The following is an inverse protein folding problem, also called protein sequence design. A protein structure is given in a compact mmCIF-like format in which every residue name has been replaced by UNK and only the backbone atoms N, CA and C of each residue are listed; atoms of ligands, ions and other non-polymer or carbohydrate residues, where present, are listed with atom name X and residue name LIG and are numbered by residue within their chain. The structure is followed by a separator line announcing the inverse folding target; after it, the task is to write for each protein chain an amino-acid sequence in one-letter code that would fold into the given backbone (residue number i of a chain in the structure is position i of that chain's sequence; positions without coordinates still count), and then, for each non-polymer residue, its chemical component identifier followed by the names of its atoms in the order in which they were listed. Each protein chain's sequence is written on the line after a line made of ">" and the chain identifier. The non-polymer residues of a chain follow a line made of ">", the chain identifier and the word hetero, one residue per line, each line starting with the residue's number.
data_IF_073815235711
#
_entry.id   IF_073815235711
#
_cell.length_a   1.000
_cell.length_b   1.000
_cell.length_c   1.000
_cell.angle_alpha   90.00
_cell.angle_beta   90.00
_cell.angle_gamma   90.00
#
_symmetry.space_group_name_H-M   'P 1'
#
loop_
_entity.id
_entity.type
_entity.pdbx_description
1 polymer ?
#
# COMPACT_ATOMS: atom_id res chain seq x y z
N UNK A 1 21.16 3.89 26.62
CA UNK A 1 19.97 4.13 25.64
C UNK A 1 19.20 3.06 25.97
N UNK A 2 18.18 2.64 26.37
CA UNK A 2 17.51 1.43 26.64
C UNK A 2 16.59 1.44 25.37
N UNK A 3 17.07 1.25 24.29
CA UNK A 3 15.85 1.02 22.88
C UNK A 3 15.16 -0.47 23.27
N UNK A 4 14.10 -0.47 23.49
CA UNK A 4 12.91 -1.64 23.48
C UNK A 4 13.60 -1.70 22.29
N UNK A 5 13.91 -3.30 21.57
CA UNK A 5 13.80 -3.10 20.07
C UNK A 5 12.72 -4.28 20.51
N UNK A 6 11.38 -4.33 20.27
CA UNK A 6 10.80 -5.32 19.57
C UNK A 6 11.12 -6.17 18.69
N UNK A 7 11.82 -7.29 19.13
CA UNK A 7 12.64 -7.83 18.14
C UNK A 7 11.77 -9.62 18.20
N UNK A 8 11.48 -9.94 16.61
CA UNK A 8 10.68 -11.21 16.95
C UNK A 8 12.07 -12.19 17.55
N UNK A 9 11.26 -13.54 17.46
CA UNK A 9 12.30 -14.66 18.14
C UNK A 9 13.25 -14.79 17.29
N UNK A 10 13.61 -14.44 15.83
CA UNK A 10 14.38 -14.43 14.86
C UNK A 10 15.55 -13.48 15.32
N UNK A 11 15.51 -12.47 15.96
CA UNK A 11 16.52 -11.17 15.85
C UNK A 11 16.83 -10.83 17.50
N UNK A 12 17.96 -11.20 17.60
CA UNK A 12 18.62 -11.10 19.06
C UNK A 12 19.81 -9.74 18.47
N UNK A 13 20.04 -9.04 20.24
CA UNK A 13 21.05 -8.11 20.10
C UNK A 13 22.28 -9.11 20.95
N UNK A 14 23.30 -9.12 20.04
CA UNK A 14 24.49 -9.85 20.59
C UNK A 14 24.97 -9.33 21.75
N UNK A 15 24.53 -7.73 22.38
CA UNK A 15 24.89 -7.81 23.71
C UNK A 15 24.43 -8.19 24.39
N UNK A 16 22.88 -8.79 24.07
CA UNK A 16 22.05 -9.69 25.32
C UNK A 16 21.38 -10.99 25.08
N UNK A 17 22.24 -11.48 24.30
CA UNK A 17 22.20 -13.05 23.94
C UNK A 17 23.42 -13.91 24.74
N UNK A 18 22.94 -14.59 25.34
CA UNK A 18 24.14 -15.55 25.85
C UNK A 18 24.35 -17.05 24.98
N UNK A 19 24.75 -17.61 24.43
CA UNK A 19 24.99 -18.27 23.17
C UNK A 19 25.73 -19.84 24.55
N UNK A 20 24.85 -21.31 24.47
CA UNK A 20 25.33 -21.89 25.30
C UNK A 20 25.56 -23.48 23.96
N UNK A 21 25.76 -23.19 22.73
CA UNK A 21 26.10 -24.36 21.86
C UNK A 21 26.33 -23.11 20.48
N UNK A 22 26.71 -23.94 19.54
CA UNK A 22 27.27 -24.06 18.11
C UNK A 22 26.17 -23.08 17.85
N UNK A 23 25.99 -21.89 16.70
CA UNK A 23 25.58 -20.85 16.49
C UNK A 23 25.79 -20.02 14.85
N UNK A 24 24.95 -20.08 13.85
CA UNK A 24 25.15 -19.35 12.77
C UNK A 24 24.55 -17.72 13.21
N UNK A 25 25.39 -16.86 13.07
CA UNK A 25 25.24 -15.53 13.14
C UNK A 25 25.42 -14.79 11.93
N UNK A 26 23.67 -14.35 11.21
CA UNK A 26 23.94 -13.10 10.24
C UNK A 26 24.20 -11.86 10.67
N UNK A 27 25.21 -11.18 10.37
CA UNK A 27 25.09 -9.74 11.27
C UNK A 27 24.61 -8.55 10.12
N UNK A 28 23.51 -8.03 10.80
CA UNK A 28 22.66 -7.16 9.56
C UNK A 28 23.31 -5.73 9.53
N UNK A 29 24.29 -5.02 10.53
CA UNK A 29 24.85 -4.01 10.65
C UNK A 29 26.55 -4.38 9.92
N UNK A 30 26.72 -3.73 9.08
CA UNK A 30 28.33 -3.98 8.37
C UNK A 30 28.85 -2.74 8.43
N UNK A 31 28.27 -1.63 8.15
CA UNK A 31 28.85 -0.20 7.69
C UNK A 31 28.35 0.74 8.47
N UNK A 32 28.98 2.23 8.47
CA UNK A 32 28.57 3.60 8.94
C UNK A 32 27.00 3.94 8.36
N UNK A 33 27.39 3.46 7.15
CA UNK A 33 25.62 3.95 6.34
C UNK A 33 24.78 3.25 7.04
N UNK A 34 24.97 2.05 7.19
CA UNK A 34 23.40 0.73 7.94
C UNK A 34 23.36 1.35 9.58
N UNK A 35 24.69 1.50 10.08
CA UNK A 35 24.46 2.46 11.39
C UNK A 35 23.69 3.64 11.08
N UNK A 36 24.04 4.39 10.56
CA UNK A 36 23.45 5.95 10.13
C UNK A 36 21.72 5.24 9.73
N UNK A 37 21.42 4.59 8.69
CA UNK A 37 20.15 4.07 8.85
C UNK A 37 19.45 3.87 10.06
N UNK A 38 20.16 3.28 11.02
CA UNK A 38 19.11 2.39 11.78
C UNK A 38 19.14 3.39 12.87
N UNK A 39 20.18 4.80 12.76
CA UNK A 39 20.71 5.48 14.17
C UNK A 39 19.77 6.82 13.84
N UNK A 40 19.70 7.36 12.81
CA UNK A 40 19.00 8.37 11.91
C UNK A 40 17.09 8.50 12.20
N UNK A 41 17.12 6.88 12.48
CA UNK A 41 15.27 6.66 12.60
C UNK A 41 15.58 6.20 14.17
N UNK A 42 15.75 7.00 15.41
CA UNK A 42 15.71 7.04 16.29
C UNK A 42 14.00 5.74 16.51
N UNK A 43 14.26 4.74 16.84
CA UNK A 43 13.12 3.83 17.19
C UNK A 43 11.80 3.98 16.39
N UNK A 44 11.36 4.64 15.85
CA UNK A 44 10.06 5.16 15.81
C UNK A 44 9.72 4.46 14.45
N UNK A 45 10.31 4.35 13.53
CA UNK A 45 9.70 3.30 11.80
C UNK A 45 9.75 1.57 12.56
N UNK A 46 8.74 1.38 12.10
CA UNK A 46 8.61 -0.18 11.99
C UNK A 46 9.58 -0.95 11.34
N UNK A 47 10.18 -1.33 12.08
CA UNK A 47 11.39 -2.45 11.09
C UNK A 47 10.22 -3.69 10.87
N UNK A 48 10.17 -3.95 9.48
CA UNK A 48 9.51 -4.82 9.00
C UNK A 48 8.64 -5.69 9.48
N UNK A 49 7.44 -6.22 9.79
CA UNK A 49 6.52 -7.00 10.58
C UNK A 49 5.97 -7.73 9.15
N UNK A 50 6.06 -8.86 9.33
CA UNK A 50 5.29 -9.95 8.38
C UNK A 50 3.52 -9.73 9.27
N UNK A 51 2.57 -9.02 8.12
CA UNK A 51 1.33 -9.13 8.64
C UNK A 51 0.43 -9.79 7.52
N UNK A 52 -0.69 -10.37 7.72
CA UNK A 52 -1.73 -10.99 6.92
C UNK A 52 -2.53 -9.23 6.89
N UNK A 53 -2.40 -8.87 5.20
CA UNK A 53 -3.30 -7.67 4.94
C UNK A 53 -4.15 -7.75 3.54
N UNK A 54 -5.09 -7.10 3.62
CA UNK A 54 -5.31 -6.82 1.76
C UNK A 54 -5.02 -6.13 1.23
N UNK A 55 -4.81 -6.43 0.02
CA UNK A 55 -4.34 -5.46 -0.97
C UNK A 55 -5.58 -5.64 -2.09
N UNK A 56 -6.07 -4.21 -2.30
CA UNK A 56 -6.86 -3.70 -3.63
C UNK A 56 -6.05 -3.21 -4.80
N UNK A 57 -5.81 -3.63 -5.71
CA UNK A 57 -6.12 -2.56 -6.96
C UNK A 57 -7.39 -2.29 -7.46
N UNK A 58 -7.37 -1.28 -8.54
CA UNK A 58 -8.07 -0.77 -9.19
C UNK A 58 -7.73 -0.20 -10.39
N UNK A 59 -8.54 0.00 -11.74
CA UNK A 59 -8.10 0.30 -12.48
C UNK A 59 -9.53 0.58 -13.60
N UNK A 60 -9.21 1.85 -14.33
CA UNK A 60 -10.26 2.68 -15.20
C UNK A 60 -10.15 1.41 -16.32
N UNK A 61 -11.41 0.56 -16.62
CA UNK A 61 -11.49 -0.39 -18.13
C UNK A 61 -11.38 0.73 -19.37
N UNK A 62 -10.76 0.44 -20.19
CA UNK A 62 -10.28 1.57 -21.29
C UNK A 62 -9.73 2.77 -21.64
N UNK A 63 -9.30 2.94 -20.22
CA UNK A 63 -8.60 4.54 -20.07
C UNK A 63 -7.72 5.14 -20.65
N UNK A 64 -6.78 4.27 -20.99
CA UNK A 64 -5.73 4.89 -22.00
C UNK A 64 -5.83 4.97 -23.21
N UNK A 65 -6.31 4.21 -24.54
CA UNK A 65 -7.15 4.17 -25.37
C UNK A 65 -7.52 5.91 -25.50
N UNK A 66 -8.36 6.24 -24.24
CA UNK A 66 -9.45 7.30 -24.68
C UNK A 66 -8.55 8.37 -24.58
N UNK A 67 -7.72 8.33 -23.14
CA UNK A 67 -6.74 9.39 -22.94
C UNK A 67 -6.20 9.73 -23.98
N UNK A 68 -5.90 8.86 -25.08
CA UNK A 68 -4.81 9.92 -25.92
C UNK A 68 -5.32 10.39 -26.63
N UNK A 69 -7.15 10.33 -26.64
CA UNK A 69 -8.05 11.58 -27.87
C UNK A 69 -8.00 12.94 -26.98
N UNK A 70 -7.63 13.34 -25.57
CA UNK A 70 -8.06 13.85 -24.97
C UNK A 70 -6.87 15.04 -24.64
N UNK A 71 -7.63 16.20 -24.70
CA UNK A 71 -6.53 17.40 -24.24
C UNK A 71 -5.12 16.58 -22.60
N UNK A 72 -4.72 17.04 -22.19
CA UNK A 72 -3.83 16.69 -21.14
C UNK A 72 -4.15 17.61 -19.79
N UNK A 73 -5.17 18.45 -20.35
CA UNK A 73 -5.85 19.09 -19.15
C UNK A 73 -7.02 18.30 -18.44
N UNK A 74 -8.05 18.07 -19.38
CA UNK A 74 -8.97 16.76 -19.31
C UNK A 74 -8.97 15.40 -18.64
N UNK A 75 -7.65 14.61 -19.19
CA UNK A 75 -7.02 13.64 -18.70
C UNK A 75 -6.63 13.59 -17.01
N UNK A 76 -5.78 14.89 -16.52
CA UNK A 76 -6.00 15.22 -15.55
C UNK A 76 -6.97 15.78 -14.51
N UNK A 77 -8.33 16.05 -15.23
CA UNK A 77 -9.33 16.99 -14.40
C UNK A 77 -9.99 15.33 -14.15
N UNK A 78 -10.20 14.50 -14.98
CA UNK A 78 -10.71 13.10 -15.08
C UNK A 78 -10.24 12.17 -13.67
N UNK A 79 -9.13 12.46 -14.08
CA UNK A 79 -8.39 10.87 -13.10
C UNK A 79 -8.59 11.62 -11.44
N UNK A 80 -7.97 13.16 -11.66
CA UNK A 80 -8.55 13.51 -9.99
C UNK A 80 -9.81 13.50 -9.62
N UNK A 81 -11.20 13.88 -10.53
CA UNK A 81 -11.98 13.52 -9.84
C UNK A 81 -12.38 12.17 -9.66
N UNK A 82 -11.79 11.40 -10.28
CA UNK A 82 -12.33 9.47 -10.06
C UNK A 82 -11.47 9.26 -8.52
N UNK A 83 -9.99 9.63 -8.69
CA UNK A 83 -9.47 9.62 -7.48
C UNK A 83 -9.83 9.98 -5.95
N UNK A 84 -10.07 11.49 -6.31
CA UNK A 84 -10.81 11.64 -5.20
C UNK A 84 -12.29 11.27 -4.11
N UNK A 85 -13.25 10.68 -5.29
CA UNK A 85 -14.22 9.47 -4.80
C UNK A 85 -13.64 8.42 -4.18
N UNK A 86 -12.64 7.35 -4.93
CA UNK A 86 -11.83 6.24 -4.51
C UNK A 86 -11.24 6.25 -3.30
N UNK A 87 -10.53 6.96 -2.98
CA UNK A 87 -9.67 7.93 -1.97
C UNK A 87 -10.39 7.77 -0.60
N UNK A 88 -11.71 8.96 -0.86
CA UNK A 88 -12.79 8.52 0.39
C UNK A 88 -13.41 7.09 0.43
N UNK A 89 -13.69 6.54 -0.30
CA UNK A 89 -14.27 5.52 -0.09
C UNK A 89 -13.15 4.06 0.15
N UNK A 90 -12.04 3.94 -0.02
CA UNK A 90 -11.12 3.54 0.90
C UNK A 90 -10.81 3.90 2.14
N UNK A 91 -11.10 5.40 2.64
CA UNK A 91 -10.33 5.85 3.57
C UNK A 91 -11.82 5.38 5.14
N UNK A 92 -12.70 6.05 4.11
CA UNK A 92 -14.56 5.38 4.90
C UNK A 92 -14.29 3.97 5.49
N UNK A 93 -13.73 3.25 5.17
CA UNK A 93 -13.66 1.71 5.02
C UNK A 93 -12.28 0.92 5.75
N UNK A 94 -11.37 2.32 6.11
CA UNK A 94 -9.59 2.02 7.34
C UNK A 94 -9.21 1.42 6.47
N UNK A 95 -9.20 1.61 4.98
CA UNK A 95 -7.80 1.47 3.74
C UNK A 95 -6.96 2.48 4.14
N UNK A 96 -5.93 2.33 3.66
CA UNK A 96 -4.59 3.58 3.33
C UNK A 96 -4.76 3.31 1.62
N UNK A 97 -4.48 4.25 0.87
CA UNK A 97 -3.68 4.32 -0.51
C UNK A 97 -2.56 4.43 -0.43
N UNK A 98 -1.76 3.22 -1.21
CA UNK A 98 -0.38 3.09 -1.15
C UNK A 98 0.00 3.62 -2.33
N UNK A 99 -0.63 3.89 -3.24
CA UNK A 99 0.24 4.19 -4.66
C UNK A 99 -0.80 4.43 -5.63
N UNK A 100 -0.45 4.97 -6.68
CA UNK A 100 -1.13 5.79 -7.83
C UNK A 100 -0.12 5.08 -9.27
N UNK A 101 -0.75 4.60 -10.06
CA UNK A 101 -0.04 3.63 -11.40
C UNK A 101 -1.03 3.85 -12.22
N UNK A 102 -0.55 5.46 -13.00
CA UNK A 102 -1.66 5.09 -14.08
C UNK A 102 -2.62 5.41 -14.07
N UNK A 103 -3.82 5.37 -13.88
CA UNK A 103 -5.46 5.38 -13.93
C UNK A 103 -5.53 4.31 -13.04
N UNK A 104 -4.74 3.48 -12.18
CA UNK A 104 -4.74 2.30 -11.13
C UNK A 104 -4.57 2.95 -9.63
N UNK A 105 -5.04 2.77 -8.84
CA UNK A 105 -4.81 2.72 -7.37
C UNK A 105 -4.47 1.47 -6.75
N UNK A 106 -3.58 1.64 -6.16
CA UNK A 106 -3.11 0.64 -4.98
C UNK A 106 -3.66 1.29 -3.36
N UNK A 107 -4.64 0.16 -2.93
CA UNK A 107 -5.02 0.15 -1.47
C UNK A 107 -4.72 -0.64 -0.36
N UNK A 108 -4.29 -0.84 0.45
CA UNK A 108 -4.27 -1.80 1.37
C UNK A 108 -4.31 -1.63 2.75
N UNK A 109 -5.51 -2.50 3.74
CA UNK A 109 -6.60 -2.13 4.36
C UNK A 109 -5.47 -3.59 5.86
N UNK A 110 -5.46 -3.39 6.75
CA UNK A 110 -5.26 -3.70 7.54
C UNK A 110 -3.28 -3.53 8.58
N UNK A 111 -3.35 -2.32 7.92
CA UNK A 111 -1.73 -1.50 7.87
C UNK A 111 -1.54 -1.33 9.49
N UNK A 112 -3.14 -0.44 10.35
CA UNK A 112 -2.90 -0.46 11.80
C UNK A 112 -3.55 -0.99 12.74
N UNK A 113 -3.45 -2.46 11.91
CA UNK A 113 -3.88 -3.52 12.79
C UNK A 113 -5.56 -3.38 12.99
N UNK A 114 -6.28 -3.12 11.85
CA UNK A 114 -7.23 -3.32 11.98
C UNK A 114 -8.33 -4.53 11.88
N UNK A 115 -9.43 -4.75 12.58
CA UNK A 115 -10.13 -5.70 12.42
C UNK A 115 -10.66 -6.15 11.26
N UNK A 116 -10.16 -7.63 10.74
CA UNK A 116 -11.36 -8.01 9.38
C UNK A 116 -10.76 -7.00 8.38
N UNK A 117 -9.54 -7.30 7.74
CA UNK A 117 -8.93 -6.11 6.91
C UNK A 117 -9.74 -6.82 5.46
N UNK A 118 -9.95 -8.01 4.98
CA UNK A 118 -10.43 -8.62 3.88
C UNK A 118 -11.66 -8.41 3.48
N UNK A 119 -12.20 -7.87 5.20
CA UNK A 119 -13.94 -7.60 4.66
C UNK A 119 -14.11 -5.69 4.34
N UNK A 120 -13.09 -5.20 4.98
CA UNK A 120 -12.79 -3.72 4.21
C UNK A 120 -12.48 -3.82 3.28
N UNK A 121 -11.77 -4.33 2.51
CA UNK A 121 -11.38 -4.37 1.34
C UNK A 121 -12.46 -4.88 0.68
N UNK A 122 -13.24 -5.39 0.91
CA UNK A 122 -14.35 -6.34 -0.34
C UNK A 122 -15.56 -5.12 0.03
N UNK A 123 -15.72 -4.56 0.84
CA UNK A 123 -16.97 -3.69 1.09
C UNK A 123 -16.09 -2.41 0.09
N UNK A 124 -15.33 -1.14 0.43
CA UNK A 124 -14.43 -1.03 -0.20
C UNK A 124 -14.52 -0.70 -2.43
N UNK A 125 -14.34 -2.25 -2.57
CA UNK A 125 -14.28 -2.37 -4.09
C UNK A 125 -15.84 -2.45 -4.02
N UNK A 126 -17.23 -2.27 -3.42
CA UNK A 126 -18.50 -2.92 -4.17
C UNK A 126 -18.53 -1.16 -4.00
N UNK A 127 -18.18 -0.32 -3.13
CA UNK A 127 -18.72 1.21 -2.78
C UNK A 127 -17.58 1.92 -4.31
N UNK A 128 -16.26 1.78 -4.71
CA UNK A 128 -16.14 2.21 -5.58
C UNK A 128 -16.55 1.75 -7.05
N UNK A 129 -17.48 0.50 -7.22
CA UNK A 129 -18.05 0.07 -8.26
C UNK A 129 -19.36 1.01 -8.08
N UNK A 130 -19.99 1.54 -7.12
CA UNK A 130 -21.49 2.02 -6.50
C UNK A 130 -21.06 3.69 -7.49
N UNK A 131 -19.53 4.44 -6.62
CA UNK A 131 -19.20 5.51 -6.95
C UNK A 131 -18.81 5.96 -8.36
N UNK A 132 -18.17 4.88 -9.10
CA UNK A 132 -18.11 4.99 -10.46
C UNK A 132 -19.24 4.93 -11.47
N UNK A 133 -20.65 4.25 -10.92
CA UNK A 133 -21.74 4.18 -11.90
C UNK A 133 -22.29 5.52 -11.40
N UNK A 134 -21.78 6.22 -10.13
CA UNK A 134 -22.75 7.49 -10.08
C UNK A 134 -21.84 8.59 -10.96
N UNK A 135 -20.43 8.07 -10.89
CA UNK A 135 -20.06 9.22 -12.66
C UNK A 135 -20.17 8.96 -13.65
N UNK A 136 -20.87 7.76 -14.15
CA UNK A 136 -21.15 7.39 -15.79
C UNK A 136 -22.30 8.66 -16.06
N UNK A 137 -22.93 8.74 -15.58
CA UNK A 137 -24.21 10.16 -16.39
C UNK A 137 -22.99 11.35 -16.93
N UNK A 138 -22.50 11.63 -15.84
CA UNK A 138 -21.62 13.07 -16.33
C UNK A 138 -20.50 12.67 -17.06
N UNK A 139 -19.67 11.58 -17.32
CA UNK A 139 -18.33 11.16 -18.27
C UNK A 139 -18.97 10.85 -19.64
N UNK A 140 -20.02 10.77 -19.66
CA UNK A 140 -21.31 10.27 -20.93
C UNK A 140 -21.22 11.67 -21.21
N UNK A 141 -21.85 12.46 -20.46
CA UNK A 141 -22.23 13.81 -21.23
C UNK A 141 -21.37 14.47 -21.75
N UNK A 142 -20.18 14.78 -20.78
CA UNK A 142 -18.84 15.07 -21.25
C UNK A 142 -18.14 15.18 -21.89
N UNK A 143 -18.08 13.56 -22.16
CA UNK A 143 -16.62 13.44 -23.04
C UNK A 143 -17.26 12.09 -24.00
N UNK A 144 -18.66 11.78 -23.66
CA UNK A 144 -19.20 10.32 -24.95
C UNK A 144 -18.49 9.06 -24.47
N UNK A 145 -18.29 8.87 -23.50
CA UNK A 145 -17.75 7.67 -22.63
C UNK A 145 -18.42 6.99 -21.51
N UNK A 146 -18.88 5.72 -21.53
CA UNK A 146 -19.08 5.06 -20.13
C UNK A 146 -17.88 4.50 -19.48
N UNK A 147 -17.25 4.48 -18.51
CA UNK A 147 -16.63 3.62 -18.02
C UNK A 147 -16.62 2.82 -16.71
N UNK A 148 -15.97 1.71 -16.76
CA UNK A 148 -16.11 0.83 -16.02
C UNK A 148 -14.95 0.77 -14.97
N UNK A 149 -14.96 0.21 -13.20
CA UNK A 149 -13.45 0.03 -13.15
C UNK A 149 -13.19 -1.19 -12.58
N UNK A 150 -11.99 -2.06 -13.02
CA UNK A 150 -11.51 -3.61 -12.24
C UNK A 150 -11.11 -3.24 -11.44
N UNK A 151 -11.83 -4.00 -10.30
CA UNK A 151 -10.84 -4.06 -8.69
C UNK A 151 -10.64 -5.45 -8.66
N UNK A 152 -9.22 -5.81 -8.53
CA UNK A 152 -8.79 -6.60 -7.82
C UNK A 152 -8.52 -6.67 -6.42
N UNK A 153 -8.20 -7.94 -5.60
CA UNK A 153 -8.28 -8.25 -4.27
C UNK A 153 -7.59 -9.57 -3.55
N UNK A 154 -6.63 -8.93 -2.83
CA UNK A 154 -5.94 -9.80 -2.95
C UNK A 154 -5.40 -10.25 -1.10
N UNK A 155 -5.66 -11.43 -0.31
CA UNK A 155 -5.66 -11.40 1.16
C UNK A 155 -4.69 -12.35 1.62
N UNK A 156 -3.38 -12.07 1.89
CA UNK A 156 -2.02 -12.82 2.08
C UNK A 156 -1.11 -12.08 3.23
N UNK A 157 -0.01 -12.63 3.43
CA UNK A 157 0.86 -12.28 4.39
C UNK A 157 2.09 -11.19 3.41
N UNK A 158 2.33 -10.33 3.90
CA UNK A 158 3.16 -9.29 3.58
C UNK A 158 4.02 -8.51 4.78
N UNK A 159 5.39 -8.60 4.40
CA UNK A 159 6.32 -7.60 5.12
C UNK A 159 5.74 -6.29 5.07
N UNK A 160 5.22 -5.18 6.10
CA UNK A 160 4.82 -3.91 6.47
C UNK A 160 5.79 -3.88 7.07
N UNK A 161 6.41 -2.39 6.87
CA UNK A 161 7.34 -1.22 7.23
C UNK A 161 7.55 -0.04 6.48
N UNK A 162 8.29 1.04 7.04
CA UNK A 162 8.89 2.55 6.47
C UNK A 162 9.37 2.33 5.60
N UNK A 163 9.51 2.21 4.43
CA UNK A 163 10.05 1.87 3.09
C UNK A 163 10.34 3.39 2.57
N UNK A 164 11.56 3.76 1.90
CA UNK A 164 11.89 4.89 1.38
C UNK A 164 13.33 6.15 2.41
N UNK A 165 13.33 6.86 2.07
CA UNK A 165 14.64 7.42 2.47
C UNK A 165 13.77 8.78 2.31
N UNK A 166 14.67 9.60 3.37
CA UNK A 166 14.04 11.39 4.24
C UNK A 166 12.63 11.65 4.30
N UNK A 167 11.82 12.57 2.98
CA UNK A 167 10.72 12.90 3.28
C UNK A 167 9.55 11.85 2.32
N UNK A 168 10.60 11.27 1.63
CA UNK A 168 9.39 9.82 0.73
C UNK A 168 9.11 8.68 1.57
N UNK A 169 9.77 8.77 2.99
CA UNK A 169 9.26 6.90 3.60
C UNK A 169 8.02 6.94 3.92
N UNK A 170 7.58 5.94 3.60
CA UNK A 170 6.11 5.79 3.80
C UNK A 170 5.81 4.40 4.48
N UNK A 171 4.97 3.96 5.19
CA UNK A 171 4.72 2.92 5.48
C UNK A 171 3.72 2.01 4.62
N UNK A 172 4.31 1.28 4.24
CA UNK A 172 4.00 -0.02 3.10
C UNK A 172 4.01 -1.37 3.39
N UNK A 173 3.46 -1.98 2.08
CA UNK A 173 3.65 -3.01 1.91
C UNK A 173 4.65 -3.85 1.08
N UNK A 174 5.65 -5.11 1.26
CA UNK A 174 5.98 -5.85 -0.26
C UNK A 174 6.05 -7.02 0.77
N UNK A 175 5.98 -7.81 -0.99
CA UNK A 175 6.01 -9.33 -0.86
C UNK A 175 4.78 -10.05 -2.02
N UNK A 176 4.82 -10.89 -2.49
CA UNK A 176 4.12 -11.54 -3.46
C UNK A 176 2.96 -11.47 -3.08
N UNK A 177 1.75 -10.73 -2.15
CA UNK A 177 0.61 -10.74 -2.03
C UNK A 177 0.44 -9.48 -2.95
N UNK A 178 1.46 -8.10 -2.60
CA UNK A 178 1.74 -7.71 -4.20
C UNK A 178 1.37 -7.47 -5.38
N UNK A 179 1.56 -8.76 -5.83
CA UNK A 179 1.90 -9.03 -7.22
C UNK A 179 0.68 -9.74 -7.46
N UNK A 180 -0.24 -10.87 -6.48
CA UNK A 180 -1.08 -11.29 -7.04
C UNK A 180 -2.58 -11.15 -6.78
N UNK A 181 -2.16 -9.50 -5.98
CA UNK A 181 -3.37 -8.75 -6.19
C UNK A 181 -3.62 -7.57 -7.70
N UNK A 182 -2.18 -7.70 -8.19
CA UNK A 182 -2.66 -6.42 -9.40
C UNK A 182 -2.79 -7.63 -11.01
N UNK A 183 -2.51 -8.75 -10.91
CA UNK A 183 -3.29 -10.04 -11.45
C UNK A 183 -4.74 -10.10 -12.00
#
# INVERSE_FOLDING_TARGET
>A
LKAKAHTTEEFRLACQTTVNGDIVVRRLVLNKEDIESVSEKGVSGRLGETKKIAILFSDIRGFTPFSEKLTPYDVVFILNRYFNRMVRVVEDNKGAVDNYIGDGMVAIFGLHDEKDPAHHAVKSALEMCSEMDDMKPYLKTMYGQDFDIGVGIHWGEAVVGDIGAGKSKRLTAIGDAMNFASR
#
